data_IF_920630997156
#
_entry.id   IF_920630997156
#
_cell.length_a   1.000
_cell.length_b   1.000
_cell.length_c   1.000
_cell.angle_alpha   90.00
_cell.angle_beta   90.00
_cell.angle_gamma   90.00
#
_symmetry.space_group_name_H-M   'P 1'
#
loop_
_entity.id
_entity.type
_entity.pdbx_description
1 polymer ?
#
# COMPACT_ATOMS: atom_id res chain seq x y z
N UNK A 1 -14.27 -34.32 -6.72
CA UNK A 1 -14.15 -33.38 -6.17
C UNK A 1 -12.68 -32.47 -6.80
N UNK A 2 -13.21 -31.16 -6.86
CA UNK A 2 -12.41 -30.63 -7.68
C UNK A 2 -11.77 -29.85 -6.48
N UNK A 3 -10.09 -29.45 -6.68
CA UNK A 3 -9.57 -28.96 -5.61
C UNK A 3 -9.74 -27.17 -6.39
N UNK A 4 -10.13 -26.47 -5.35
CA UNK A 4 -10.01 -24.85 -6.12
C UNK A 4 -8.91 -24.19 -5.63
N UNK A 5 -7.90 -24.80 -5.98
CA UNK A 5 -6.28 -23.77 -5.62
C UNK A 5 -5.48 -23.93 -6.54
N UNK A 6 -5.35 -24.21 -7.66
CA UNK A 6 -4.51 -24.13 -9.32
C UNK A 6 -4.75 -22.84 -9.89
N UNK A 7 -4.27 -21.46 -9.00
CA UNK A 7 -4.40 -20.32 -9.24
C UNK A 7 -3.11 -20.36 -10.57
N UNK A 8 -3.61 -19.69 -11.31
CA UNK A 8 -2.93 -19.90 -13.10
C UNK A 8 -1.81 -18.85 -12.60
N UNK A 9 -0.69 -19.49 -12.79
CA UNK A 9 1.13 -18.57 -12.66
C UNK A 9 0.85 -17.65 -13.40
N UNK A 10 0.42 -17.90 -15.06
CA UNK A 10 0.36 -16.66 -15.61
C UNK A 10 -0.37 -15.78 -15.55
N UNK A 11 -1.64 -15.68 -15.08
CA UNK A 11 -2.64 -14.66 -14.25
C UNK A 11 -2.14 -13.86 -13.06
N UNK A 12 -1.32 -14.45 -11.88
CA UNK A 12 -0.70 -14.11 -10.71
C UNK A 12 0.76 -13.27 -11.07
N UNK A 13 1.19 -13.73 -12.32
CA UNK A 13 2.56 -13.14 -12.66
C UNK A 13 2.17 -11.90 -13.56
N UNK A 14 1.08 -11.65 -14.12
CA UNK A 14 0.21 -10.65 -14.68
C UNK A 14 -0.16 -9.49 -13.59
N UNK A 15 -0.69 -10.48 -12.91
CA UNK A 15 -0.88 -9.21 -11.40
C UNK A 15 -0.05 -8.35 -10.54
N UNK A 16 0.96 -8.93 -10.47
CA UNK A 16 1.89 -9.02 -9.46
C UNK A 16 2.98 -7.83 -10.48
N UNK A 17 3.09 -7.74 -11.62
CA UNK A 17 3.93 -6.95 -12.98
C UNK A 17 2.67 -5.49 -12.61
N UNK A 18 1.31 -5.53 -12.64
CA UNK A 18 0.80 -4.39 -12.19
C UNK A 18 0.62 -3.64 -11.46
N UNK A 19 0.78 -4.37 -10.02
CA UNK A 19 0.63 -4.23 -8.86
C UNK A 19 2.25 -3.37 -8.48
N UNK A 20 3.16 -3.84 -9.01
CA UNK A 20 4.51 -3.44 -9.10
C UNK A 20 4.46 -2.18 -9.39
N UNK A 21 3.73 -1.87 -11.11
CA UNK A 21 3.66 -0.20 -11.89
C UNK A 21 3.13 0.55 -10.89
N UNK A 22 1.88 0.18 -10.63
CA UNK A 22 1.11 0.93 -9.61
C UNK A 22 2.32 1.63 -8.56
N UNK A 23 2.41 0.74 -7.58
CA UNK A 23 3.54 0.75 -6.41
C UNK A 23 4.53 1.81 -6.80
N UNK A 24 5.30 1.86 -8.45
CA UNK A 24 6.41 2.75 -8.63
C UNK A 24 6.06 3.43 -9.48
N UNK A 25 4.67 3.77 -9.87
CA UNK A 25 3.94 5.00 -10.15
C UNK A 25 3.40 6.09 -8.55
N UNK A 26 3.07 5.94 -7.97
CA UNK A 26 2.88 6.17 -6.92
C UNK A 26 4.17 6.69 -6.04
N UNK A 27 5.18 6.03 -5.72
CA UNK A 27 6.33 6.49 -5.21
C UNK A 27 7.18 7.46 -5.95
N UNK A 28 7.10 7.43 -7.47
CA UNK A 28 7.49 8.66 -8.49
C UNK A 28 6.79 9.69 -8.05
N UNK A 29 5.35 9.10 -8.21
CA UNK A 29 4.56 10.59 -8.18
C UNK A 29 4.35 11.67 -7.14
N UNK A 30 4.39 10.95 -6.20
CA UNK A 30 5.01 11.33 -4.43
C UNK A 30 5.83 11.93 -3.52
N UNK A 31 7.16 11.35 -4.87
CA UNK A 31 8.33 11.82 -4.16
C UNK A 31 8.44 13.21 -3.87
N UNK A 32 7.97 14.30 -4.07
CA UNK A 32 8.79 15.39 -3.58
C UNK A 32 7.70 16.10 -2.59
N UNK A 33 6.19 15.26 -2.19
CA UNK A 33 5.41 15.90 -0.88
C UNK A 33 5.74 15.53 0.44
N UNK A 34 7.02 15.26 0.24
CA UNK A 34 7.24 14.88 1.75
C UNK A 34 6.15 13.27 2.29
N UNK A 35 5.51 12.69 2.12
CA UNK A 35 6.08 11.60 2.38
C UNK A 35 7.06 10.23 1.79
N UNK A 36 6.72 9.85 3.16
CA UNK A 36 7.78 8.38 2.79
C UNK A 36 7.04 7.59 3.29
N UNK A 37 7.52 6.48 2.68
CA UNK A 37 6.74 5.06 2.39
C UNK A 37 7.30 3.74 2.41
N UNK A 38 6.86 2.85 3.60
CA UNK A 38 7.23 1.51 3.60
C UNK A 38 6.25 0.45 3.03
N UNK A 39 6.89 -0.35 1.82
CA UNK A 39 5.65 -1.33 1.22
C UNK A 39 5.74 -2.22 2.11
N UNK A 40 4.73 -3.27 1.54
CA UNK A 40 4.72 -4.56 2.48
C UNK A 40 4.76 -4.61 3.68
N UNK A 41 4.13 -3.43 4.64
CA UNK A 41 4.10 -3.51 5.88
C UNK A 41 3.29 -4.01 6.63
N UNK A 42 3.49 -5.16 7.63
CA UNK A 42 2.85 -6.02 8.60
C UNK A 42 2.24 -5.13 9.74
N UNK A 43 1.44 -4.96 9.58
CA UNK A 43 -0.07 -4.19 10.71
C UNK A 43 -0.50 -5.25 12.28
N UNK A 44 -0.31 -4.81 13.25
CA UNK A 44 -1.22 -5.50 14.16
C UNK A 44 -2.02 -6.32 13.90
N UNK A 45 -1.91 -7.55 14.23
CA UNK A 45 -3.10 -8.24 13.64
C UNK A 45 -2.36 -8.78 12.57
N UNK A 46 -1.65 -8.75 11.88
CA UNK A 46 -0.91 -9.85 10.68
C UNK A 46 -1.46 -9.39 9.50
N UNK A 47 -2.30 -8.59 9.25
CA UNK A 47 -2.54 -7.98 7.84
C UNK A 47 -1.22 -7.12 7.21
N UNK A 48 -0.79 -7.57 5.74
CA UNK A 48 0.01 -6.93 5.53
C UNK A 48 -0.43 -5.65 4.35
N UNK A 49 -0.27 -4.67 5.04
CA UNK A 49 -0.72 -3.72 3.83
C UNK A 49 0.51 -3.01 2.67
N UNK A 50 -0.15 -2.61 1.60
CA UNK A 50 0.58 -2.59 0.24
C UNK A 50 1.62 -1.64 0.64
N UNK A 51 1.06 -0.48 1.15
CA UNK A 51 2.05 0.42 1.04
C UNK A 51 1.72 1.91 2.64
N UNK A 52 2.58 1.61 3.24
CA UNK A 52 2.51 2.55 4.43
C UNK A 52 3.08 3.95 4.45
N UNK A 53 2.79 5.22 4.30
CA UNK A 53 3.25 6.22 4.73
C UNK A 53 3.08 6.98 5.56
N UNK A 54 4.10 7.97 5.76
CA UNK A 54 4.22 8.70 6.56
C UNK A 54 4.53 10.32 6.18
N UNK A 55 3.83 10.92 6.91
CA UNK A 55 4.04 12.55 6.88
C UNK A 55 4.89 13.47 7.13
N UNK A 56 5.41 14.82 7.11
CA UNK A 56 6.51 15.18 8.33
C UNK A 56 5.56 15.48 9.53
N UNK A 57 4.11 15.69 9.32
CA UNK A 57 3.65 15.95 10.54
C UNK A 57 2.85 14.78 12.03
N UNK A 58 3.44 13.45 10.86
CA UNK A 58 3.18 12.35 11.95
C UNK A 58 1.99 11.40 11.46
N UNK A 59 1.05 12.08 10.77
CA UNK A 59 -0.12 11.34 10.17
C UNK A 59 -0.13 10.08 8.97
N UNK A 60 -0.55 8.94 9.44
CA UNK A 60 0.25 7.91 8.39
C UNK A 60 -1.08 7.26 8.04
N UNK A 61 -0.74 7.51 6.80
CA UNK A 61 -1.22 6.92 5.26
C UNK A 61 -1.60 5.26 4.87
N UNK A 62 -2.15 4.45 4.43
CA UNK A 62 -2.32 3.15 4.30
C UNK A 62 -2.64 3.15 2.36
N UNK A 63 -2.19 2.58 1.63
CA UNK A 63 -2.54 2.86 0.57
C UNK A 63 -2.48 1.29 0.23
N UNK A 64 -3.48 0.43 -0.41
CA UNK A 64 -3.87 -0.65 -0.73
C UNK A 64 -3.93 -0.80 -2.61
N UNK A 65 -3.17 -1.69 -3.00
CA UNK A 65 -2.74 -1.59 -4.51
C UNK A 65 -4.37 -2.69 -4.73
N UNK A 66 -4.98 -2.37 -6.02
CA UNK A 66 -6.06 -3.15 -5.97
C UNK A 66 -5.51 -2.99 -8.24
N UNK A 67 -5.06 -4.40 -8.54
CA UNK A 67 -5.04 -4.82 -9.90
C UNK A 67 -5.54 -4.79 -10.87
N UNK A 68 -6.54 -5.42 -10.25
CA UNK A 68 -7.42 -6.12 -11.10
C UNK A 68 -9.12 -5.80 -10.62
N UNK A 69 -10.10 -6.24 -11.08
CA UNK A 69 -11.86 -6.30 -10.94
C UNK A 69 -11.83 -7.61 -9.74
N UNK A 70 -10.77 -8.64 -9.96
CA UNK A 70 -11.40 -9.22 -9.09
C UNK A 70 -10.13 -9.85 -7.41
N UNK A 71 -9.29 -9.11 -7.97
CA UNK A 71 -8.24 -8.41 -6.87
C UNK A 71 -9.20 -7.47 -5.77
N UNK A 72 -9.67 -6.62 -6.53
CA UNK A 72 -10.50 -5.83 -5.39
C UNK A 72 -11.93 -6.44 -4.98
N UNK A 73 -12.95 -7.75 -5.58
CA UNK A 73 -13.75 -8.58 -5.30
C UNK A 73 -13.25 -9.18 -4.44
N UNK A 74 -12.39 -10.10 -4.33
CA UNK A 74 -11.52 -11.01 -3.09
C UNK A 74 -11.69 -10.08 -2.30
N UNK A 75 -11.41 -9.07 -1.62
CA UNK A 75 -10.85 -8.28 -0.60
C UNK A 75 -12.04 -7.92 0.05
N UNK A 76 -12.65 -8.76 1.14
CA UNK A 76 -13.78 -8.18 1.83
C UNK A 76 -13.47 -7.76 3.36
N UNK A 77 -11.95 -7.45 3.37
CA UNK A 77 -12.04 -6.96 4.57
C UNK A 77 -10.71 -5.97 4.64
N UNK A 78 -10.71 -4.76 3.51
CA UNK A 78 -9.92 -4.02 3.53
C UNK A 78 -10.44 -2.62 4.50
N UNK A 79 -11.45 -2.52 4.91
CA UNK A 79 -11.99 -1.74 6.21
C UNK A 79 -11.11 -1.64 7.21
N UNK A 80 -10.72 -3.20 7.90
CA UNK A 80 -9.53 -3.15 8.73
C UNK A 80 -8.12 -2.11 8.63
N UNK A 81 -7.83 -1.92 7.45
CA UNK A 81 -7.15 -0.60 7.57
C UNK A 81 -7.23 0.29 7.86
N UNK A 82 -7.96 0.76 8.36
CA UNK A 82 -8.75 1.97 8.39
C UNK A 82 -8.37 2.32 9.80
N UNK A 83 -8.47 1.46 10.76
CA UNK A 83 -8.21 1.21 12.28
C UNK A 83 -6.75 1.69 12.48
N UNK A 84 -5.63 1.32 11.44
CA UNK A 84 -4.20 1.96 11.68
C UNK A 84 -4.16 2.59 10.45
N UNK A 85 -4.75 3.63 10.55
CA UNK A 85 -4.42 5.10 9.49
C UNK A 85 -5.49 5.71 9.41
N UNK A 86 -4.91 7.07 9.61
CA UNK A 86 -4.98 8.37 9.47
C UNK A 86 -6.13 8.51 7.91
N UNK A 87 -5.64 8.32 7.33
CA UNK A 87 -6.03 8.49 5.74
C UNK A 87 -5.74 6.85 5.16
N UNK A 88 -7.03 6.89 4.34
CA UNK A 88 -6.81 5.40 3.68
C UNK A 88 -6.90 5.72 1.98
N UNK A 89 -6.09 4.79 1.27
CA UNK A 89 -6.86 5.12 -0.20
C UNK A 89 -6.73 3.65 -0.93
N UNK A 90 -7.20 3.55 -2.33
CA UNK A 90 -7.18 2.50 -2.86
C UNK A 90 -6.13 2.95 -3.76
N UNK A 91 -5.10 2.61 -4.46
CA UNK A 91 -4.34 2.67 -5.49
C UNK A 91 -4.67 1.38 -6.61
N UNK A 92 -5.12 1.90 -8.19
CA UNK A 92 -5.25 1.12 -9.28
C UNK A 92 -5.08 1.64 -10.79
N UNK A 93 -4.69 0.75 -11.86
CA UNK A 93 -4.01 0.98 -12.84
C UNK A 93 -5.64 1.64 -13.73
N UNK A 94 -5.22 2.76 -14.98
CA UNK A 94 -6.10 2.86 -15.70
C UNK A 94 -7.00 1.99 -16.61
N UNK A 95 -6.36 0.64 -16.26
CA UNK A 95 -7.19 -0.31 -17.29
C UNK A 95 -8.36 -0.69 -16.12
N UNK A 96 -8.49 -1.11 -14.85
CA UNK A 96 -9.30 -1.03 -14.06
C UNK A 96 -10.23 0.01 -13.97
N UNK A 97 -11.72 -0.09 -14.16
CA UNK A 97 -12.24 0.88 -13.99
C UNK A 97 -12.78 1.18 -12.63
N UNK A 98 -12.56 2.32 -12.44
CA UNK A 98 -12.47 3.33 -11.03
C UNK A 98 -13.63 3.37 -10.34
N UNK A 99 -15.02 3.55 -11.19
CA UNK A 99 -16.06 3.28 -10.86
C UNK A 99 -16.19 2.01 -9.42
N UNK A 100 -15.66 0.90 -10.08
CA UNK A 100 -16.02 0.22 -8.48
C UNK A 100 -15.18 0.12 -7.34
N UNK A 101 -14.67 1.33 -6.92
CA UNK A 101 -14.35 1.48 -5.60
C UNK A 101 -14.99 2.59 -4.84
N UNK A 102 -15.41 2.31 -3.72
CA UNK A 102 -16.04 3.28 -2.64
C UNK A 102 -15.88 4.59 -2.91
N UNK A 103 -16.76 5.51 -3.12
CA UNK A 103 -16.75 6.83 -3.45
C UNK A 103 -16.42 7.42 -2.23
N UNK A 104 -16.53 7.09 -1.18
CA UNK A 104 -15.92 7.66 0.36
C UNK A 104 -15.21 7.75 0.72
N UNK A 105 -13.94 6.35 -0.35
CA UNK A 105 -12.57 6.48 0.13
C UNK A 105 -11.58 7.06 -0.41
N UNK A 106 -10.30 7.70 -0.46
CA UNK A 106 -9.49 8.16 -1.27
C UNK A 106 -9.06 6.97 -2.53
N UNK A 107 -8.86 7.78 -3.61
CA UNK A 107 -8.52 7.15 -4.39
C UNK A 107 -7.20 7.36 -5.54
N UNK A 108 -6.31 6.49 -5.67
CA UNK A 108 -5.15 6.93 -6.80
C UNK A 108 -5.41 6.17 -8.11
N UNK A 109 -4.89 6.91 -8.96
CA UNK A 109 -5.15 6.37 -10.54
C UNK A 109 -3.16 6.36 -10.68
N UNK A 110 -2.63 5.32 -11.08
CA UNK A 110 -1.29 5.32 -10.83
C UNK A 110 -0.77 3.69 -11.84
N UNK A 111 0.28 4.34 -12.97
CA UNK A 111 0.79 3.58 -13.94
C UNK A 111 2.37 3.92 -13.70
N UNK A 112 3.14 3.10 -14.41
CA UNK A 112 4.81 3.23 -14.79
C UNK A 112 5.48 4.14 -14.37
N UNK A 113 4.48 5.49 -14.80
CA UNK A 113 5.36 7.22 -15.08
C UNK A 113 4.76 7.43 -14.30
N UNK A 114 4.06 7.34 -13.30
CA UNK A 114 3.64 8.55 -12.20
C UNK A 114 1.83 8.15 -11.82
N UNK A 115 1.47 8.54 -10.55
CA UNK A 115 0.34 8.84 -10.45
C UNK A 115 -0.34 10.25 -10.23
N UNK A 116 -1.96 9.97 -9.75
CA UNK A 116 -2.59 11.44 -9.61
C UNK A 116 -3.71 10.47 -8.89
N UNK A 117 -4.00 11.73 -7.66
CA UNK A 117 -5.06 11.50 -6.42
C UNK A 117 -6.10 12.09 -7.19
N UNK A 118 -6.83 10.77 -7.40
CA UNK A 118 -8.63 11.61 -8.37
C UNK A 118 -9.44 11.88 -7.35
N UNK A 119 -9.16 11.14 -5.97
CA UNK A 119 -10.06 11.56 -4.65
C UNK A 119 -9.27 11.40 -3.27
N UNK A 120 -9.74 12.38 -2.44
CA UNK A 120 -8.61 13.13 -1.31
C UNK A 120 -9.02 11.98 -0.59
N UNK A 121 -8.90 11.35 0.26
CA UNK A 121 -8.86 10.39 1.61
C UNK A 121 -9.66 11.36 2.72
N UNK A 122 -10.78 11.18 3.12
CA UNK A 122 -11.32 11.81 4.68
C UNK A 122 -9.74 11.15 5.75
N UNK A 123 -9.88 11.84 6.94
CA UNK A 123 -9.11 12.27 7.87
C UNK A 123 -9.93 11.81 9.21
N UNK A 124 -9.32 10.30 9.64
CA UNK A 124 -9.94 10.00 10.97
C UNK A 124 -8.73 9.80 11.52
N UNK A 125 -8.45 10.45 12.11
CA UNK A 125 -7.22 10.95 13.68
C UNK A 125 -6.89 9.50 14.25
N UNK A 126 -6.25 9.02 14.28
CA UNK A 126 -5.64 7.93 15.07
C UNK A 126 -5.55 8.06 16.55
N UNK A 127 -5.83 7.05 17.92
CA UNK A 127 -5.64 7.65 19.05
C UNK A 127 -4.07 7.63 19.15
N UNK A 128 -3.72 8.62 20.06
CA UNK A 128 -1.99 8.78 20.14
C UNK A 128 -1.30 7.41 20.58
N UNK A 129 -1.74 6.14 21.67
CA UNK A 129 -1.38 5.36 21.92
C UNK A 129 -1.11 4.56 20.40
N UNK A 130 -2.03 4.33 19.71
CA UNK A 130 -2.28 3.44 18.24
C UNK A 130 -0.73 4.25 17.28
N UNK A 131 -1.49 5.28 17.35
CA UNK A 131 -0.25 6.47 16.54
C UNK A 131 1.13 6.20 16.70
N UNK A 132 1.97 5.87 18.26
CA UNK A 132 2.99 6.03 18.69
C UNK A 132 3.39 4.44 18.72
N UNK A 133 2.54 3.68 18.95
CA UNK A 133 2.78 2.46 18.63
C UNK A 133 3.54 2.01 17.31
N UNK A 134 2.06 2.39 16.46
CA UNK A 134 2.62 2.33 14.83
C UNK A 134 3.96 3.08 14.32
N UNK A 135 4.23 3.89 14.50
CA UNK A 135 5.14 4.71 14.29
C UNK A 135 6.34 4.27 14.52
N UNK A 136 6.76 3.89 16.29
CA UNK A 136 7.64 2.91 15.83
C UNK A 136 7.94 1.64 15.17
N UNK A 137 6.81 1.24 15.13
CA UNK A 137 6.97 -0.18 13.91
C UNK A 137 7.23 0.13 12.89
N UNK A 138 6.87 1.06 12.47
CA UNK A 138 7.27 1.51 10.89
C UNK A 138 8.71 2.16 10.73
N UNK A 139 9.31 2.62 11.66
CA UNK A 139 10.56 3.11 11.86
C UNK A 139 11.91 2.10 12.60
N UNK A 140 11.00 1.02 12.91
CA UNK A 140 11.84 -0.36 13.43
C UNK A 140 11.68 -0.62 12.09
N UNK A 141 10.53 -1.32 11.17
CA UNK A 141 10.76 -2.20 10.07
C UNK A 141 11.94 -1.68 9.03
N UNK A 142 11.42 -0.08 8.84
CA UNK A 142 12.31 0.47 7.85
C UNK A 142 13.63 0.73 8.00
N UNK A 143 14.19 0.65 9.37
CA UNK A 143 15.62 0.27 9.33
C UNK A 143 16.44 -0.73 9.60
N UNK A 144 15.45 -1.50 9.84
CA UNK A 144 16.19 -3.43 9.71
C UNK A 144 16.35 -3.64 8.13
N UNK A 145 15.07 -3.20 7.31
CA UNK A 145 15.47 -3.16 6.07
C UNK A 145 16.15 -2.82 5.34
N UNK A 146 16.88 -1.31 5.92
CA UNK A 146 18.05 -0.74 5.63
C UNK A 146 19.18 -1.35 6.01
N UNK A 147 18.73 -1.94 7.23
CA UNK A 147 20.43 -2.39 7.85
C UNK A 147 20.58 -3.97 6.40
N UNK A 148 19.54 -4.59 6.40
CA UNK A 148 19.77 -5.38 5.82
C UNK A 148 20.45 -5.16 4.06
N UNK A 149 20.08 -4.48 3.97
CA UNK A 149 20.58 -3.97 2.29
C UNK A 149 22.22 -3.36 2.55
N UNK A 150 22.86 -2.88 3.23
CA UNK A 150 23.75 -2.65 3.88
C UNK A 150 24.60 -3.65 3.68
N UNK A 151 23.76 -4.79 4.52
CA UNK A 151 25.12 -5.97 5.27
C UNK A 151 25.49 -6.75 3.77
N UNK A 152 23.93 -6.79 3.13
CA UNK A 152 24.25 -7.48 1.69
C UNK A 152 25.34 -6.35 0.87
N UNK A 153 25.20 -5.67 0.52
CA UNK A 153 25.74 -4.63 0.15
C UNK A 153 27.59 -4.58 0.01
N UNK A 154 27.52 -4.71 1.68
CA UNK A 154 29.09 -5.09 2.55
C UNK A 154 30.05 -6.24 2.15
N UNK A 155 28.51 -7.25 1.48
CA UNK A 155 29.41 -9.06 1.33
C UNK A 155 29.73 -8.92 -0.29
N UNK A 156 29.08 -8.30 -0.67
CA UNK A 156 29.24 -7.96 -2.31
C UNK A 156 30.81 -7.48 -2.53
N UNK A 157 31.16 -6.11 -1.82
CA UNK A 157 32.36 -5.48 -2.00
C UNK A 157 33.42 -6.06 -1.51
#
# INVERSE_FOLDING_TARGET
MINPTESNPAIDARQSETALEIRRGILAGLAETGLVFVPEFTLPGGRRADLVALDTKGLITIVEIKSSVADFNADNKWFEYKEFSDKFYFASHPSVPGDIFPQDQGFILSDKHGCEIMRESGISKLAAATRKSLTLKIARTAAARLQNISDYASKLG
#
